data_IF_754683443525
#
_entry.id   IF_754683443525
#
_cell.length_a   1.000
_cell.length_b   1.000
_cell.length_c   1.000
_cell.angle_alpha   90.00
_cell.angle_beta   90.00
_cell.angle_gamma   90.00
#
_symmetry.space_group_name_H-M   'P 1'
#
loop_
_entity.id
_entity.type
_entity.pdbx_description
1 polymer ?
#
# COMPACT_ATOMS: atom_id res chain seq x y z
N UNK A 1 5.94 8.35 36.33
CA UNK A 1 5.15 6.80 35.73
C UNK A 1 4.45 7.30 36.77
N UNK A 2 3.54 7.07 36.44
CA UNK A 2 2.10 7.07 37.29
C UNK A 2 2.01 5.28 38.36
N UNK A 3 1.76 5.35 39.84
CA UNK A 3 1.48 4.20 40.41
C UNK A 3 0.10 3.60 40.14
N UNK A 4 -0.64 3.73 38.87
CA UNK A 4 -2.15 3.11 38.75
C UNK A 4 -1.77 1.86 37.96
N UNK A 5 -0.97 2.27 36.83
CA UNK A 5 -0.49 1.31 35.79
C UNK A 5 -0.26 0.01 36.45
N UNK A 6 0.77 -0.24 37.77
CA UNK A 6 0.93 -1.57 37.99
C UNK A 6 0.19 -2.47 38.55
N UNK A 7 -1.07 -1.88 38.72
CA UNK A 7 -2.11 -2.99 39.42
C UNK A 7 -2.69 -3.23 38.94
N UNK A 8 -2.89 -3.62 37.23
CA UNK A 8 -3.35 -3.65 36.57
C UNK A 8 -2.97 -4.92 35.67
N UNK A 9 -2.25 -5.68 35.99
CA UNK A 9 -1.56 -6.74 35.04
C UNK A 9 -0.71 -7.42 35.90
N UNK A 10 -0.84 -8.21 36.54
CA UNK A 10 0.30 -9.33 37.27
C UNK A 10 1.43 -10.09 36.63
N UNK A 11 1.10 -10.19 35.05
CA UNK A 11 2.17 -11.27 34.44
C UNK A 11 3.13 -10.13 33.38
N UNK A 12 4.41 -11.34 33.29
CA UNK A 12 5.57 -10.88 32.94
C UNK A 12 5.44 -10.50 31.24
N UNK A 13 4.65 -10.83 30.55
CA UNK A 13 3.98 -10.82 29.26
C UNK A 13 3.05 -9.67 29.03
N UNK A 14 2.35 -9.46 30.11
CA UNK A 14 1.59 -8.18 29.71
C UNK A 14 2.48 -7.19 30.20
N UNK A 15 3.55 -6.79 31.30
CA UNK A 15 4.75 -6.00 31.13
C UNK A 15 5.32 -5.64 29.66
N UNK A 16 5.91 -6.69 29.21
CA UNK A 16 6.28 -6.45 27.77
C UNK A 16 5.15 -5.67 26.49
N UNK A 17 4.32 -6.13 26.21
CA UNK A 17 2.93 -5.39 25.52
C UNK A 17 2.67 -3.91 26.06
N UNK A 18 3.13 -3.86 27.05
CA UNK A 18 3.10 -2.53 27.92
C UNK A 18 3.93 -1.68 27.54
N UNK A 19 5.60 -1.61 27.44
CA UNK A 19 6.53 -0.83 26.75
C UNK A 19 5.93 -0.79 25.39
N UNK A 20 5.93 -1.76 24.44
CA UNK A 20 5.56 -1.76 23.20
C UNK A 20 4.44 -0.50 22.93
N UNK A 21 3.53 -0.71 23.28
CA UNK A 21 2.15 0.00 23.44
C UNK A 21 2.85 1.70 24.17
N UNK A 22 3.83 1.67 25.25
CA UNK A 22 3.88 3.06 25.58
C UNK A 22 5.58 3.47 24.27
N UNK A 23 6.14 3.08 23.83
CA UNK A 23 6.67 3.20 22.33
C UNK A 23 5.79 3.77 21.20
N UNK A 24 4.78 2.98 21.21
CA UNK A 24 4.30 3.13 19.94
C UNK A 24 3.49 4.61 20.42
N UNK A 25 2.69 4.52 21.49
CA UNK A 25 2.64 6.15 22.05
C UNK A 25 3.57 7.26 21.47
N UNK A 26 4.57 7.22 21.88
CA UNK A 26 5.48 8.15 21.79
C UNK A 26 5.84 8.74 20.28
N UNK A 27 5.84 7.67 19.39
CA UNK A 27 6.18 7.86 18.13
C UNK A 27 5.22 8.39 16.89
N UNK A 28 3.71 8.04 17.60
CA UNK A 28 2.72 8.82 16.51
C UNK A 28 2.53 10.15 16.91
N UNK A 29 3.13 10.58 18.32
CA UNK A 29 3.03 12.25 18.61
C UNK A 29 3.92 12.65 17.72
N UNK A 30 4.96 12.32 17.17
CA UNK A 30 6.15 12.48 15.47
C UNK A 30 5.75 12.40 14.58
N UNK A 31 4.29 11.32 14.43
CA UNK A 31 3.65 11.35 12.98
C UNK A 31 2.88 12.66 12.69
N UNK A 32 2.47 12.75 13.79
CA UNK A 32 1.78 14.00 14.00
C UNK A 32 2.48 15.11 13.41
N UNK A 33 3.89 15.44 13.82
CA UNK A 33 4.83 16.88 13.83
C UNK A 33 4.70 16.57 12.12
N UNK A 34 5.36 14.98 11.52
CA UNK A 34 5.63 15.10 9.93
C UNK A 34 4.31 15.20 9.51
N UNK A 35 3.42 14.83 9.44
CA UNK A 35 2.32 15.29 8.76
C UNK A 35 1.79 16.83 9.04
N UNK A 36 1.96 17.15 9.90
CA UNK A 36 1.56 18.92 10.14
C UNK A 36 2.74 19.68 9.56
N UNK A 37 3.56 19.30 9.39
CA UNK A 37 5.25 19.66 8.76
C UNK A 37 4.89 20.04 7.53
N UNK A 38 4.00 21.11 6.44
CA UNK A 38 4.04 21.45 5.57
C UNK A 38 5.75 21.87 5.00
N UNK A 39 6.68 20.62 4.32
CA UNK A 39 7.87 20.93 3.88
C UNK A 39 7.85 22.31 3.07
N UNK A 40 8.42 23.30 3.06
CA UNK A 40 9.04 24.27 3.05
C UNK A 40 9.75 23.74 0.80
N UNK A 41 8.72 24.12 0.19
CA UNK A 41 8.88 24.18 -1.16
C UNK A 41 10.49 24.94 -1.47
N UNK A 42 11.13 24.05 -0.91
CA UNK A 42 12.54 23.99 -1.54
C UNK A 42 12.58 24.35 -3.14
N UNK A 43 12.41 25.15 -3.82
CA UNK A 43 12.59 24.74 -5.16
C UNK A 43 13.72 24.71 -5.88
N UNK A 44 14.54 23.52 -6.09
CA UNK A 44 16.05 23.75 -6.47
C UNK A 44 15.60 23.41 -7.50
N UNK A 45 15.75 24.99 -8.61
CA UNK A 45 15.97 24.59 -9.87
C UNK A 45 17.08 24.36 -10.79
N UNK A 46 16.51 23.54 -11.32
CA UNK A 46 17.44 22.65 -12.33
C UNK A 46 17.29 23.57 -13.25
N UNK A 47 17.97 24.15 -14.03
CA UNK A 47 17.43 25.01 -15.24
C UNK A 47 17.94 24.36 -16.40
N UNK A 48 17.29 23.61 -17.23
CA UNK A 48 16.70 23.49 -18.49
C UNK A 48 16.63 24.24 -19.58
N UNK A 49 17.94 24.76 -20.12
CA UNK A 49 17.76 26.42 -21.35
C UNK A 49 16.54 25.54 -22.18
N UNK A 50 15.83 26.60 -22.62
CA UNK A 50 15.44 26.77 -23.88
C UNK A 50 13.52 25.89 -24.20
N UNK A 51 12.73 26.57 -24.57
CA UNK A 51 11.33 26.18 -24.65
C UNK A 51 10.66 26.87 -25.20
N UNK A 52 9.86 27.80 -26.10
CA UNK A 52 9.16 28.95 -25.98
C UNK A 52 7.84 28.73 -25.24
N UNK A 53 7.62 30.19 -24.43
CA UNK A 53 6.29 30.08 -23.34
C UNK A 53 4.73 30.00 -24.54
N UNK A 54 4.45 28.62 -24.27
CA UNK A 54 3.00 28.66 -24.96
C UNK A 54 1.76 28.82 -23.87
N UNK A 55 1.19 30.24 -23.98
CA UNK A 55 0.43 30.25 -23.12
C UNK A 55 -0.76 29.22 -23.92
N UNK A 56 -1.58 28.16 -22.79
CA UNK A 56 -2.93 27.56 -23.37
C UNK A 56 -3.23 27.30 -22.05
N UNK A 57 -4.01 28.05 -21.61
CA UNK A 57 -5.22 27.43 -20.70
C UNK A 57 -6.25 26.65 -21.68
N UNK A 58 -5.58 25.49 -22.38
CA UNK A 58 -7.00 23.92 -22.47
C UNK A 58 -6.84 23.58 -21.46
N UNK A 59 -8.76 23.06 -21.02
CA UNK A 59 -9.05 22.20 -20.42
C UNK A 59 -7.92 20.95 -20.49
N UNK A 60 -7.26 20.37 -19.25
CA UNK A 60 -7.26 19.41 -19.35
C UNK A 60 -8.41 18.34 -19.90
N UNK A 61 -7.89 17.47 -20.96
CA UNK A 61 -8.94 16.17 -21.20
C UNK A 61 -9.57 15.94 -20.16
N UNK A 62 -10.74 15.46 -19.68
CA UNK A 62 -11.58 14.52 -18.69
C UNK A 62 -10.78 13.08 -18.39
N UNK A 63 -9.31 13.32 -18.19
CA UNK A 63 -8.64 11.62 -18.32
C UNK A 63 -8.79 10.95 -16.98
N UNK A 64 -9.56 9.55 -17.03
CA UNK A 64 -10.21 9.02 -16.01
C UNK A 64 -8.51 8.80 -15.17
N UNK A 65 -8.94 9.09 -13.67
CA UNK A 65 -7.92 8.57 -12.73
C UNK A 65 -8.14 7.23 -11.94
N UNK A 66 -7.78 6.14 -11.66
CA UNK A 66 -8.00 5.01 -11.12
C UNK A 66 -6.58 5.04 -10.05
N UNK A 67 -7.16 4.91 -8.93
CA UNK A 67 -5.87 5.11 -7.25
C UNK A 67 -6.82 3.18 -6.34
N UNK A 68 -5.91 2.68 -6.31
CA UNK A 68 -5.58 1.58 -5.58
C UNK A 68 -4.76 1.37 -3.93
N UNK A 69 -4.49 2.24 -3.70
CA UNK A 69 -3.59 1.94 -2.45
C UNK A 69 -4.19 3.21 -1.18
N UNK A 70 -5.49 2.94 -0.92
CA UNK A 70 -6.42 3.91 -0.52
C UNK A 70 -6.98 3.18 0.49
N UNK A 71 -7.48 3.86 1.91
CA UNK A 71 -7.35 2.76 3.26
C UNK A 71 -8.32 3.80 3.56
N UNK A 72 -9.16 2.47 4.40
CA UNK A 72 -9.95 3.23 5.39
C UNK A 72 -10.18 2.25 6.61
N UNK A 73 -10.41 2.41 7.45
CA UNK A 73 -10.69 1.24 9.25
C UNK A 73 -12.26 1.13 9.31
N UNK A 74 -12.42 -0.27 9.45
CA UNK A 74 -13.46 -1.00 9.89
C UNK A 74 -13.83 -1.01 11.25
N UNK A 75 -14.63 -0.52 12.12
CA UNK A 75 -14.68 -1.05 13.68
C UNK A 75 -14.45 -2.26 13.76
N UNK A 76 -15.10 -3.03 13.09
CA UNK A 76 -15.16 -4.61 13.36
C UNK A 76 -13.55 -4.85 13.25
N UNK A 77 -12.21 -4.25 13.01
CA UNK A 77 -11.63 -5.11 12.84
C UNK A 77 -10.28 -3.95 14.32
N UNK A 78 -10.28 -2.91 14.15
CA UNK A 78 -9.96 -2.05 15.14
C UNK A 78 -10.37 -2.31 16.47
N UNK A 79 -11.69 -2.39 16.48
CA UNK A 79 -11.91 -3.13 17.77
C UNK A 79 -11.73 -4.04 18.72
N UNK A 80 -12.38 -5.04 17.23
CA UNK A 80 -11.52 -6.66 18.37
C UNK A 80 -10.68 -6.95 18.54
N UNK A 81 -9.17 -5.93 18.50
CA UNK A 81 -8.05 -5.64 19.51
C UNK A 81 -7.45 -4.47 19.65
N UNK A 82 -7.01 -4.47 21.23
CA UNK A 82 -7.08 -3.31 21.79
C UNK A 82 -5.99 -2.89 21.42
N UNK A 83 -4.54 -3.34 21.43
CA UNK A 83 -3.81 -2.71 20.58
C UNK A 83 -3.58 -1.87 18.93
N UNK A 84 -4.66 -2.54 18.21
CA UNK A 84 -5.01 -2.14 17.44
C UNK A 84 -5.86 -0.82 17.16
N UNK A 85 -6.50 -0.78 18.27
CA UNK A 85 -7.28 0.52 18.49
C UNK A 85 -6.94 1.62 18.95
N UNK A 86 -5.70 0.97 19.76
CA UNK A 86 -5.08 2.22 20.41
C UNK A 86 -3.75 2.77 19.71
N UNK A 87 -3.72 1.82 18.33
CA UNK A 87 -2.35 2.39 16.85
C UNK A 87 -3.65 3.31 16.12
N UNK A 88 -4.97 3.37 16.24
CA UNK A 88 -5.70 4.09 15.20
C UNK A 88 -5.78 5.33 16.23
N UNK A 89 -6.21 5.47 17.32
CA UNK A 89 -6.47 6.28 17.98
C UNK A 89 -5.06 7.62 18.05
N UNK A 90 -4.02 7.18 17.66
CA UNK A 90 -3.24 7.89 17.82
C UNK A 90 -2.68 8.95 16.23
N UNK A 91 -3.95 8.42 15.63
CA UNK A 91 -3.66 9.73 14.22
C UNK A 91 -4.79 10.92 14.63
N UNK A 92 -4.17 11.61 13.89
CA UNK A 92 -4.73 13.17 14.05
C UNK A 92 -6.47 13.19 13.67
N UNK A 93 -7.33 13.11 14.90
CA UNK A 93 -8.38 13.32 14.32
C UNK A 93 -9.18 13.62 12.91
N UNK A 94 -8.67 14.48 12.23
CA UNK A 94 -8.71 14.36 10.89
C UNK A 94 -8.66 13.06 9.76
N UNK A 95 -7.34 12.70 10.44
CA UNK A 95 -7.19 11.35 9.41
C UNK A 95 -7.88 10.12 9.79
N UNK A 96 -7.93 10.17 11.07
CA UNK A 96 -9.07 9.11 11.85
C UNK A 96 -10.34 9.26 11.14
N UNK A 97 -10.68 10.63 10.80
CA UNK A 97 -12.42 10.82 10.70
C UNK A 97 -12.50 10.13 8.81
N UNK A 98 -11.39 10.57 8.53
CA UNK A 98 -11.21 10.03 6.72
C UNK A 98 -11.07 8.43 6.84
N UNK A 99 -10.21 8.36 7.43
CA UNK A 99 -10.17 6.71 7.62
C UNK A 99 -11.25 5.82 8.09
N UNK A 100 -12.43 6.66 8.71
CA UNK A 100 -13.93 5.76 9.10
C UNK A 100 -14.41 6.19 8.05
N UNK A 101 -14.37 7.03 7.01
CA UNK A 101 -15.49 7.36 5.88
C UNK A 101 -15.56 6.22 5.43
N UNK A 102 -16.30 6.15 4.44
CA UNK A 102 -16.90 5.64 3.02
C UNK A 102 -18.21 6.13 2.20
N UNK A 103 -18.64 7.50 2.83
CA UNK A 103 -19.61 7.79 2.38
C UNK A 103 -18.92 9.11 1.68
N UNK A 104 -20.46 9.84 1.39
CA UNK A 104 -19.99 11.59 0.90
C UNK A 104 -18.73 11.95 0.83
N UNK A 105 -18.29 12.31 2.12
CA UNK A 105 -17.24 12.36 2.36
C UNK A 105 -15.74 12.44 1.81
N UNK A 106 -15.75 10.94 1.69
CA UNK A 106 -14.39 10.69 0.65
C UNK A 106 -15.21 10.65 -0.90
N UNK A 107 -16.31 10.49 -1.05
CA UNK A 107 -16.72 10.80 -2.11
C UNK A 107 -16.00 12.37 -3.29
N UNK A 108 -16.63 13.39 -1.86
CA UNK A 108 -15.77 15.25 -2.20
C UNK A 108 -14.27 15.08 -2.07
N UNK A 109 -13.11 14.01 -1.78
CA UNK A 109 -12.35 14.13 -1.47
C UNK A 109 -12.02 13.52 -3.13
N UNK A 110 -12.09 12.66 -3.61
CA UNK A 110 -11.96 12.20 -4.98
C UNK A 110 -12.25 13.08 -6.16
N UNK A 111 -13.77 13.75 -5.88
CA UNK A 111 -13.73 15.28 -6.85
C UNK A 111 -12.86 16.20 -6.76
N UNK A 112 -11.96 16.11 -5.66
CA UNK A 112 -10.91 17.14 -5.45
C UNK A 112 -9.60 16.59 -6.18
N UNK A 113 -9.26 15.55 -6.41
CA UNK A 113 -8.39 15.24 -6.71
C UNK A 113 -8.56 14.47 -8.44
N UNK A 114 -9.96 14.71 -8.78
CA UNK A 114 -10.45 14.05 -10.24
C UNK A 114 -10.20 12.67 -10.30
N UNK A 115 -10.20 12.17 -9.32
CA UNK A 115 -10.44 10.78 -9.12
C UNK A 115 -11.82 9.57 -9.76
N UNK A 116 -11.53 9.24 -10.84
CA UNK A 116 -12.60 8.38 -11.49
C UNK A 116 -13.14 7.36 -10.39
N UNK A 117 -12.10 6.59 -10.20
CA UNK A 117 -12.45 5.25 -9.41
C UNK A 117 -11.19 4.72 -8.05
N UNK A 118 -11.55 4.42 -6.91
CA UNK A 118 -11.02 4.12 -6.02
C UNK A 118 -11.03 2.66 -5.67
N UNK A 119 -10.04 2.28 -5.37
CA UNK A 119 -9.90 0.92 -4.86
C UNK A 119 -9.83 0.72 -3.68
N UNK A 120 -10.88 0.32 -3.34
CA UNK A 120 -10.55 0.91 -0.60
C UNK A 120 -9.32 -0.43 -0.59
N UNK A 121 -9.12 -0.29 0.72
CA UNK A 121 -8.38 -1.41 1.70
C UNK A 121 -8.84 -1.03 3.22
N UNK A 122 -8.72 -2.10 3.46
CA UNK A 122 -8.40 -1.63 4.91
C UNK A 122 -6.98 -1.34 5.44
N UNK A 123 -6.50 -0.12 5.89
CA UNK A 123 -5.25 -0.09 6.45
C UNK A 123 -4.75 -1.39 7.39
N UNK A 124 -3.47 -1.13 7.38
CA UNK A 124 -2.45 -1.95 8.45
C UNK A 124 -3.36 -2.89 9.50
N UNK A 125 -2.85 -4.05 9.36
CA UNK A 125 -3.56 -4.50 10.87
C UNK A 125 -4.21 -5.90 10.50
N UNK A 126 -4.10 -7.07 11.38
CA UNK A 126 -4.81 -8.43 11.58
C UNK A 126 -6.11 -8.30 12.30
N UNK A 127 -6.80 -9.04 11.81
CA UNK A 127 -8.04 -9.32 12.29
C UNK A 127 -8.62 -10.92 12.42
N UNK A 128 -9.19 -11.49 13.52
CA UNK A 128 -10.12 -12.54 13.12
C UNK A 128 -10.81 -12.87 12.05
N UNK A 129 -11.23 -13.80 11.54
CA UNK A 129 -12.01 -14.58 10.20
C UNK A 129 -13.24 -13.76 10.68
N UNK A 130 -13.84 -13.46 11.39
CA UNK A 130 -14.68 -13.07 11.63
C UNK A 130 -15.10 -11.53 11.55
N UNK A 131 -13.93 -10.47 12.36
CA UNK A 131 -13.80 -9.44 11.69
C UNK A 131 -13.24 -8.89 10.34
N UNK A 132 -12.58 -9.44 10.21
CA UNK A 132 -12.37 -9.78 7.99
C UNK A 132 -13.81 -9.12 7.60
N UNK A 133 -14.46 -10.72 8.11
CA UNK A 133 -15.68 -10.71 6.95
C UNK A 133 -16.58 -9.79 7.35
N UNK A 134 -16.85 -8.88 8.70
CA UNK A 134 -17.27 -8.08 8.88
C UNK A 134 -16.79 -6.72 8.27
N UNK A 135 -15.96 -6.07 8.44
CA UNK A 135 -15.06 -5.59 7.58
C UNK A 135 -15.48 -5.18 5.90
N UNK A 136 -15.07 -6.80 5.69
CA UNK A 136 -15.60 -6.55 3.73
C UNK A 136 -17.26 -6.70 3.71
N UNK A 137 -18.00 -7.31 4.49
CA UNK A 137 -19.32 -6.88 4.34
C UNK A 137 -19.72 -5.49 4.27
N UNK A 138 -19.16 -4.53 5.26
CA UNK A 138 -19.30 -3.13 5.00
C UNK A 138 -18.87 -2.33 4.38
N UNK A 139 -17.56 -2.77 3.96
CA UNK A 139 -16.95 -2.20 2.44
C UNK A 139 -17.77 -2.46 1.31
N UNK A 140 -18.44 -3.93 1.09
CA UNK A 140 -19.20 -4.19 0.10
C UNK A 140 -20.51 -3.40 0.05
N UNK A 141 -20.99 -3.13 1.20
CA UNK A 141 -22.45 -2.36 1.70
C UNK A 141 -21.98 -0.88 1.01
N UNK A 142 -20.37 -0.39 1.49
CA UNK A 142 -20.60 1.25 0.71
C UNK A 142 -20.14 1.25 -0.54
N UNK A 143 -19.82 0.32 -1.25
CA UNK A 143 -19.48 0.14 -2.50
C UNK A 143 -20.77 0.44 -3.06
N UNK A 144 -22.00 -0.82 -2.89
CA UNK A 144 -23.29 -1.09 -3.50
C UNK A 144 -23.92 0.42 -3.77
N UNK A 145 -23.56 1.63 -2.79
CA UNK A 145 -24.21 2.71 -3.02
C UNK A 145 -23.41 3.91 -4.07
N UNK A 146 -22.18 3.09 -4.71
CA UNK A 146 -21.39 3.91 -5.43
C UNK A 146 -20.16 3.30 -6.25
N UNK A 147 -21.14 2.21 -7.19
CA UNK A 147 -20.00 1.34 -7.67
C UNK A 147 -19.92 1.58 -8.68
N UNK A 148 -19.64 2.61 -9.30
CA UNK A 148 -18.69 3.77 -10.49
C UNK A 148 -17.61 4.31 -10.13
N UNK A 149 -17.85 4.70 -8.49
CA UNK A 149 -16.54 5.41 -7.93
C UNK A 149 -15.72 4.39 -6.83
N UNK A 150 -16.00 3.67 -6.48
CA UNK A 150 -15.23 2.74 -5.48
C UNK A 150 -15.56 1.52 -5.95
N UNK A 151 -14.25 0.18 -5.72
CA UNK A 151 -14.11 -0.82 -5.85
C UNK A 151 -13.56 -1.16 -4.51
N UNK A 152 -13.41 -2.37 -4.63
CA UNK A 152 -12.96 -3.07 -3.02
C UNK A 152 -11.55 -4.12 -3.18
N UNK A 153 -10.40 -3.97 -2.14
CA UNK A 153 -9.67 -4.89 -1.85
C UNK A 153 -9.93 -5.65 -0.68
N UNK A 154 -9.91 -6.95 -0.78
CA UNK A 154 -10.59 -7.91 0.88
C UNK A 154 -9.41 -7.54 2.20
N UNK A 155 -9.77 -7.62 3.05
CA UNK A 155 -8.55 -7.82 4.24
C UNK A 155 -9.22 -9.33 4.58
N UNK A 156 -7.82 -9.83 5.00
CA UNK A 156 -7.55 -11.09 4.60
C UNK A 156 -7.23 -11.72 6.24
N UNK A 157 -7.65 -13.08 6.85
CA UNK A 157 -7.26 -13.64 8.15
C UNK A 157 -5.66 -13.82 7.82
N UNK A 158 -5.00 -13.59 7.76
CA UNK A 158 -3.74 -14.10 6.85
C UNK A 158 -2.98 -14.97 8.41
N UNK A 159 -3.41 -14.90 9.82
CA UNK A 159 -3.07 -16.04 10.42
C UNK A 159 -3.50 -17.28 10.46
N UNK A 160 -4.74 -17.45 9.42
CA UNK A 160 -5.53 -18.90 9.46
C UNK A 160 -5.52 -18.87 7.88
N UNK A 161 -4.39 -18.70 6.69
CA UNK A 161 -4.14 -18.87 5.85
C UNK A 161 -5.42 -19.97 4.47
N UNK A 162 -5.78 -20.69 4.60
CA UNK A 162 -6.82 -21.56 4.53
C UNK A 162 -8.80 -21.00 4.52
N UNK A 163 -8.44 -20.49 5.67
CA UNK A 163 -9.65 -19.30 6.10
C UNK A 163 -9.50 -18.43 5.22
N UNK A 164 -8.73 -17.19 4.74
CA UNK A 164 -8.20 -16.19 3.98
C UNK A 164 -8.26 -16.43 3.05
N UNK A 165 -7.81 -17.58 2.45
CA UNK A 165 -8.18 -17.94 0.81
C UNK A 165 -9.80 -17.98 0.40
N UNK A 166 -10.43 -18.89 1.47
CA UNK A 166 -12.27 -18.38 1.53
C UNK A 166 -12.52 -17.45 1.36
N UNK A 167 -11.76 -17.03 2.13
CA UNK A 167 -12.28 -15.36 2.42
C UNK A 167 -12.15 -14.53 1.08
N UNK A 168 -10.97 -14.49 0.81
CA UNK A 168 -10.69 -14.42 -0.54
C UNK A 168 -11.81 -14.43 -1.94
N UNK A 169 -11.82 -15.70 -1.50
CA UNK A 169 -12.68 -16.18 -2.73
C UNK A 169 -14.31 -15.86 -2.82
N UNK A 170 -15.07 -15.68 -1.58
CA UNK A 170 -16.25 -14.92 -1.00
C UNK A 170 -16.30 -13.64 -1.31
N UNK A 171 -15.32 -12.74 -1.66
CA UNK A 171 -15.38 -11.40 -1.49
C UNK A 171 -15.22 -11.09 -2.69
N UNK A 172 -14.33 -11.87 -4.10
CA UNK A 172 -14.21 -11.96 -5.09
C UNK A 172 -15.72 -12.38 -5.76
N UNK A 173 -16.42 -13.37 -5.22
CA UNK A 173 -17.31 -13.89 -6.20
C UNK A 173 -18.78 -13.54 -5.34
N UNK A 174 -18.30 -12.72 -3.82
CA UNK A 174 -20.38 -12.44 -4.05
C UNK A 174 -19.85 -10.81 -3.92
N UNK A 175 -19.17 -10.13 -2.99
CA UNK A 175 -18.95 -8.56 -3.16
C UNK A 175 -18.44 -8.15 -4.80
N UNK A 176 -17.64 -8.74 -5.09
CA UNK A 176 -17.07 -8.02 -6.97
C UNK A 176 -16.02 -7.70 -6.51
N UNK A 177 -15.31 -7.96 -5.49
CA UNK A 177 -14.02 -7.53 -5.20
C UNK A 177 -12.71 -7.93 -6.25
N UNK A 178 -11.87 -6.83 -6.23
CA UNK A 178 -11.00 -7.10 -7.50
C UNK A 178 -9.39 -7.74 -6.44
N UNK A 179 -9.36 -8.14 -5.63
CA UNK A 179 -8.67 -8.39 -5.14
C UNK A 179 -8.65 -8.67 -3.31
N UNK A 180 -7.27 -8.66 -3.02
CA UNK A 180 -6.84 -8.53 -1.47
C UNK A 180 -5.78 -7.56 -1.18
N UNK A 181 -6.12 -6.58 -0.38
CA UNK A 181 -4.47 -6.27 0.12
C UNK A 181 -4.21 -6.71 1.32
N UNK A 182 -2.73 -7.12 2.04
CA UNK A 182 -2.36 -7.86 2.67
C UNK A 182 -1.06 -6.62 3.22
N UNK A 183 -0.59 -6.63 5.00
CA UNK A 183 0.57 -6.91 5.26
C UNK A 183 1.40 -7.73 5.00
N UNK A 184 2.68 -7.08 4.56
CA UNK A 184 4.02 -7.62 3.81
C UNK A 184 4.49 -8.56 5.17
N UNK A 185 4.23 -8.70 6.40
CA UNK A 185 4.53 -9.25 7.25
C UNK A 185 3.23 -9.86 8.10
N UNK A 186 3.27 -11.17 8.67
CA UNK A 186 2.59 -11.53 9.79
C UNK A 186 3.08 -11.75 11.08
N UNK A 187 3.36 -10.76 11.99
CA UNK A 187 4.23 -10.68 13.12
C UNK A 187 5.49 -11.19 12.76
N UNK A 188 6.30 -10.82 11.71
CA UNK A 188 7.49 -11.04 11.44
C UNK A 188 8.05 -11.86 10.38
N UNK A 189 6.71 -12.82 10.52
CA UNK A 189 7.05 -13.71 9.42
C UNK A 189 6.10 -13.65 8.20
N UNK A 190 7.18 -13.68 6.60
CA UNK A 190 6.84 -13.58 5.53
C UNK A 190 6.07 -14.77 4.86
N UNK A 191 5.64 -14.02 3.79
CA UNK A 191 4.41 -14.75 3.00
C UNK A 191 5.25 -16.41 1.84
N UNK A 192 6.77 -16.25 2.56
CA UNK A 192 7.32 -17.33 1.71
C UNK A 192 7.33 -18.34 2.02
N UNK A 193 6.68 -18.77 3.09
CA UNK A 193 6.45 -20.02 3.66
C UNK A 193 5.25 -20.46 3.16
N UNK A 194 5.19 -21.79 2.61
CA UNK A 194 4.39 -22.59 2.20
C UNK A 194 2.95 -22.51 3.01
N UNK A 195 3.07 -22.31 4.28
CA UNK A 195 1.53 -22.52 4.97
C UNK A 195 0.69 -21.56 4.26
N UNK A 196 1.42 -20.28 3.89
CA UNK A 196 0.63 -19.24 3.24
C UNK A 196 0.06 -19.29 1.72
N UNK A 197 0.72 -20.22 1.23
CA UNK A 197 0.46 -20.77 0.00
C UNK A 197 -1.00 -20.75 -0.43
N UNK A 198 -1.74 -21.64 0.36
CA UNK A 198 -2.89 -21.75 -0.16
C UNK A 198 -3.62 -19.52 -0.81
N UNK A 199 -3.18 -18.68 -0.27
CA UNK A 199 -4.54 -17.18 -0.55
C UNK A 199 -3.80 -17.38 -1.53
N UNK A 200 -2.22 -17.16 -2.39
CA UNK A 200 -1.78 -17.14 -3.22
C UNK A 200 -2.44 -18.09 -4.61
N UNK A 201 -2.49 -19.28 -4.06
CA UNK A 201 -3.15 -20.16 -5.00
C UNK A 201 -4.76 -20.23 -5.36
N UNK A 202 -5.47 -19.64 -4.62
CA UNK A 202 -6.62 -18.83 -4.46
C UNK A 202 -6.39 -17.19 -5.42
N UNK A 203 -5.62 -17.01 -5.22
CA UNK A 203 -5.69 -15.49 -5.88
C UNK A 203 -5.32 -15.51 -7.26
N UNK A 204 -4.73 -16.86 -8.14
CA UNK A 204 -4.12 -17.28 -9.08
C UNK A 204 -5.58 -17.39 -9.80
N UNK A 205 -5.90 -18.91 -8.76
CA UNK A 205 -7.48 -19.48 -9.72
C UNK A 205 -8.32 -18.34 -9.89
N UNK A 206 -8.22 -17.54 -9.11
CA UNK A 206 -9.53 -16.43 -9.41
C UNK A 206 -9.23 -15.12 -10.70
N UNK A 207 -8.00 -15.13 -11.08
CA UNK A 207 -7.19 -14.25 -11.65
C UNK A 207 -7.04 -12.56 -11.29
N UNK A 208 -7.12 -12.88 -9.80
CA UNK A 208 -7.25 -11.35 -8.95
C UNK A 208 -5.30 -10.91 -8.55
N UNK A 209 -5.54 -9.80 -8.48
CA UNK A 209 -3.98 -9.33 -7.98
C UNK A 209 -4.24 -9.67 -6.08
N UNK A 210 -3.05 -10.00 -5.59
CA UNK A 210 -2.27 -9.29 -3.89
C UNK A 210 -1.80 -8.23 -4.18
N UNK A 211 -2.29 -7.06 -3.40
CA UNK A 211 -1.44 -6.46 -3.16
C UNK A 211 -0.85 -6.40 -1.40
N UNK A 212 0.74 -6.37 -1.83
CA UNK A 212 1.13 -6.26 -0.38
C UNK A 212 2.23 -5.07 -0.11
N UNK A 213 1.04 -4.47 1.15
CA UNK A 213 1.38 -3.82 1.71
C UNK A 213 2.54 -3.21 3.22
N UNK A 214 2.78 -2.39 3.30
CA UNK A 214 3.85 -1.94 4.51
C UNK A 214 2.98 -2.37 6.00
N UNK A 215 3.79 -2.52 6.84
CA UNK A 215 3.46 -2.86 8.02
C UNK A 215 4.02 -2.29 9.44
N UNK A 216 3.65 -2.63 10.15
CA UNK A 216 4.82 -1.83 11.66
C UNK A 216 5.69 -3.15 11.79
N UNK A 217 6.67 -2.62 12.26
CA UNK A 217 7.70 -3.92 13.00
C UNK A 217 7.33 -4.90 13.96
N UNK A 218 7.77 -5.81 13.92
CA UNK A 218 7.23 -6.62 15.03
C UNK A 218 8.20 -6.55 16.41
N UNK A 219 7.74 -6.48 17.45
CA UNK A 219 8.62 -6.33 18.43
C UNK A 219 9.72 -7.05 18.62
N UNK A 220 10.43 -8.42 17.79
CA UNK A 220 11.48 -9.02 17.63
C UNK A 220 12.09 -8.17 16.52
N UNK A 221 12.04 -7.79 15.30
CA UNK A 221 12.38 -6.61 14.60
C UNK A 221 12.67 -5.44 14.88
N UNK A 222 11.79 -5.03 16.10
CA UNK A 222 11.98 -3.58 16.72
C UNK A 222 13.82 -3.48 17.13
N UNK A 223 14.38 -4.73 17.89
CA UNK A 223 15.96 -4.78 18.13
C UNK A 223 16.24 -4.31 17.20
N UNK A 224 16.40 -4.52 15.49
CA UNK A 224 17.21 -3.91 14.20
C UNK A 224 16.94 -2.96 14.49
N UNK A 225 16.53 -2.05 14.48
CA UNK A 225 16.02 -0.69 14.23
C UNK A 225 16.30 0.63 15.47
N UNK A 226 16.96 0.11 16.61
CA UNK A 226 16.99 0.67 17.53
C UNK A 226 18.54 0.92 18.12
N UNK A 227 19.05 2.22 18.42
CA UNK A 227 20.25 2.70 18.48
C UNK A 227 20.95 3.50 19.48
N UNK A 228 21.56 4.20 18.99
CA UNK A 228 21.82 5.39 20.09
C UNK A 228 20.92 6.92 19.49
N UNK A 229 19.73 6.69 19.30
CA UNK A 229 19.19 8.19 19.39
C UNK A 229 17.72 7.41 20.50
N UNK A 230 16.63 8.19 20.17
CA UNK A 230 15.69 8.11 21.20
C UNK A 230 14.45 7.09 20.47
N UNK A 231 13.89 6.19 21.28
CA UNK A 231 13.04 5.46 20.93
C UNK A 231 11.87 6.02 19.68
N UNK A 232 11.01 7.31 19.92
CA UNK A 232 11.11 7.95 18.05
C UNK A 232 11.77 7.69 17.04
N UNK A 233 12.96 7.89 17.34
CA UNK A 233 13.61 7.58 15.37
C UNK A 233 14.07 6.33 15.77
N UNK A 234 13.67 5.41 16.14
CA UNK A 234 13.87 3.99 16.77
C UNK A 234 12.28 3.60 15.82
N UNK A 235 11.37 4.03 16.27
CA UNK A 235 9.70 3.73 15.58
C UNK A 235 10.26 4.48 14.27
N UNK A 236 9.96 5.73 13.78
CA UNK A 236 10.25 6.25 12.66
C UNK A 236 11.22 5.35 11.56
N UNK A 237 12.41 4.85 12.03
CA UNK A 237 13.42 3.73 11.02
C UNK A 237 12.17 2.36 10.63
N UNK A 238 11.35 2.45 11.61
CA UNK A 238 11.05 0.69 11.93
C UNK A 238 9.51 0.69 11.12
N UNK A 239 9.26 2.19 10.53
CA UNK A 239 7.85 1.83 9.97
C UNK A 239 8.44 2.91 8.62
N UNK A 240 7.46 4.32 8.73
CA UNK A 240 7.38 4.73 6.99
C UNK A 240 8.86 5.50 6.62
N UNK A 241 9.57 5.89 7.89
CA UNK A 241 10.78 6.16 7.75
C UNK A 241 11.60 5.35 6.74
N UNK A 242 11.99 4.00 6.57
CA UNK A 242 12.55 3.11 6.24
C UNK A 242 12.35 1.66 5.83
N UNK A 243 11.77 0.97 7.34
CA UNK A 243 11.74 -0.05 6.86
C UNK A 243 10.81 -0.66 6.19
N UNK A 244 9.67 -0.13 6.35
CA UNK A 244 8.04 -0.40 5.50
C UNK A 244 8.68 -0.62 3.86
N UNK A 245 9.51 0.06 3.21
CA UNK A 245 9.81 -0.26 1.86
C UNK A 245 11.12 -1.01 2.12
N UNK A 246 12.00 -1.88 3.17
CA UNK A 246 12.95 -2.73 2.89
C UNK A 246 12.57 -3.55 3.23
N UNK A 247 11.37 -3.71 4.06
CA UNK A 247 10.97 -4.98 4.70
C UNK A 247 10.21 -5.58 3.28
N UNK A 248 9.15 -5.07 2.78
CA UNK A 248 8.08 -5.21 1.30
C UNK A 248 9.47 -5.29 0.85
N UNK A 249 10.08 -4.60 0.23
CA UNK A 249 10.97 -5.11 -0.72
C UNK A 249 11.64 -6.57 -0.29
N UNK A 250 12.37 -6.92 1.13
CA UNK A 250 12.34 -7.81 0.98
C UNK A 250 11.73 -8.93 0.56
N UNK A 251 10.44 -9.12 1.31
CA UNK A 251 9.17 -9.99 1.14
C UNK A 251 9.46 -10.54 -0.61
N UNK A 252 9.15 -9.44 -1.70
CA UNK A 252 9.59 -9.95 -3.06
C UNK A 252 10.24 -10.64 -3.24
N UNK A 253 11.63 -10.05 -3.01
CA UNK A 253 12.61 -11.39 -2.92
C UNK A 253 12.61 -12.86 -2.27
N UNK A 254 12.01 -12.34 -1.03
CA UNK A 254 11.57 -14.43 -0.32
C UNK A 254 10.47 -14.90 -1.20
N UNK A 255 9.72 -13.98 -1.68
CA UNK A 255 8.64 -14.50 -2.74
C UNK A 255 9.07 -15.35 -3.70
N UNK A 256 10.01 -14.47 -4.57
CA UNK A 256 10.91 -15.72 -5.47
C UNK A 256 11.58 -16.34 -5.21
N UNK A 257 12.49 -15.91 -4.22
CA UNK A 257 13.96 -17.11 -3.49
C UNK A 257 12.95 -18.50 -3.04
N UNK A 258 11.89 -18.68 -2.76
CA UNK A 258 10.80 -19.98 -2.20
C UNK A 258 10.43 -20.49 -3.30
N UNK A 259 9.92 -19.74 -4.57
CA UNK A 259 9.99 -20.66 -5.81
C UNK A 259 8.07 -20.17 -6.20
N UNK A 260 7.69 -19.56 -5.33
CA UNK A 260 6.25 -19.23 -4.95
C UNK A 260 6.16 -18.92 -6.69
N UNK A 261 6.47 -17.98 -7.77
CA UNK A 261 5.93 -18.33 -8.55
C UNK A 261 6.35 -18.93 -9.81
N UNK A 262 7.09 -19.70 -9.84
CA UNK A 262 7.06 -21.29 -10.06
C UNK A 262 6.00 -22.21 -9.95
N UNK A 263 5.62 -22.17 -8.95
CA UNK A 263 4.74 -22.75 -8.36
C UNK A 263 3.21 -22.06 -9.05
N UNK A 264 3.02 -20.66 -9.05
CA UNK A 264 1.74 -19.68 -9.21
C UNK A 264 2.13 -19.14 -10.51
N UNK A 265 2.61 -19.64 -11.75
CA UNK A 265 3.11 -18.73 -12.62
C UNK A 265 2.69 -17.21 -13.35
N UNK A 266 1.20 -17.70 -12.64
CA UNK A 266 -0.22 -16.24 -13.30
C UNK A 266 -0.45 -15.19 -12.04
N UNK A 267 0.60 -15.56 -10.78
CA UNK A 267 0.11 -14.62 -9.73
C UNK A 267 0.30 -13.77 -9.80
N UNK A 268 -0.60 -12.38 -9.35
CA UNK A 268 -0.20 -11.27 -9.87
C UNK A 268 0.02 -10.39 -8.03
N UNK A 269 1.23 -9.81 -8.08
CA UNK A 269 1.69 -9.12 -6.85
C UNK A 269 1.42 -7.63 -7.25
N UNK A 270 1.20 -6.81 -6.56
CA UNK A 270 1.13 -5.40 -6.58
C UNK A 270 1.75 -4.73 -5.23
N UNK A 271 2.84 -4.13 -5.07
CA UNK A 271 3.46 -2.80 -4.30
C UNK A 271 3.47 -1.75 -4.91
N UNK A 272 3.31 -0.67 -3.76
CA UNK A 272 3.36 0.38 -3.31
C UNK A 272 4.35 1.34 -3.64
N UNK A 273 4.77 2.53 -3.26
CA UNK A 273 5.49 3.29 -3.14
C UNK A 273 7.11 3.06 -4.33
N UNK A 274 6.88 3.66 -5.48
CA UNK A 274 7.84 3.49 -6.43
C UNK A 274 8.76 2.01 -6.63
N UNK A 275 8.07 0.99 -5.92
CA UNK A 275 8.77 -0.35 -6.20
C UNK A 275 9.35 -0.62 -4.62
N UNK A 276 9.15 -0.07 -3.83
CA UNK A 276 9.93 -0.62 -2.69
C UNK A 276 11.09 -0.83 -2.42
N UNK A 277 12.36 0.67 -3.45
CA UNK A 277 13.54 0.72 -3.22
C UNK A 277 14.02 -0.47 -4.35
N UNK A 278 13.22 -1.54 -4.89
CA UNK A 278 13.48 -2.59 -5.52
C UNK A 278 14.27 -1.95 -6.72
N UNK A 279 13.56 -1.06 -7.89
CA UNK A 279 13.88 -0.63 -8.98
C UNK A 279 15.31 -0.36 -8.84
N UNK A 280 16.07 0.68 -7.90
CA UNK A 280 16.71 1.45 -7.54
C UNK A 280 17.87 0.31 -7.61
N UNK A 281 17.83 -0.83 -6.82
CA UNK A 281 18.93 -2.37 -7.12
C UNK A 281 18.54 -3.45 -7.89
N UNK A 282 17.38 -2.98 -8.89
CA UNK A 282 16.98 -4.32 -9.71
C UNK A 282 18.35 -4.40 -10.86
N UNK A 283 19.08 -4.11 -11.79
CA UNK A 283 19.84 -4.82 -11.62
C UNK A 283 21.37 -5.33 -10.85
N UNK A 284 21.63 -5.07 -9.74
CA UNK A 284 22.13 -5.74 -9.27
C UNK A 284 21.42 -7.13 -8.50
N UNK A 285 20.23 -6.75 -7.91
CA UNK A 285 19.53 -7.81 -8.01
C UNK A 285 19.42 -8.95 -8.54
N UNK A 286 19.16 -8.71 -10.34
CA UNK A 286 18.82 -9.65 -10.95
C UNK A 286 20.45 -10.17 -11.35
N UNK A 287 21.36 -10.24 -11.15
CA UNK A 287 22.29 -10.01 -11.46
C UNK A 287 22.96 -10.90 -10.41
N UNK A 288 22.46 -11.22 -9.19
CA UNK A 288 23.13 -12.12 -8.00
C UNK A 288 21.72 -12.90 -7.63
N UNK A 289 20.77 -13.00 -8.45
CA UNK A 289 19.74 -13.64 -8.05
C UNK A 289 19.70 -15.29 -8.40
N UNK A 290 20.51 -14.93 -9.75
CA UNK A 290 21.07 -16.39 -10.66
C UNK A 290 21.74 -17.47 -9.34
N UNK A 291 22.31 -16.79 -8.11
CA UNK A 291 22.91 -17.66 -7.24
C UNK A 291 21.88 -17.94 -6.28
N UNK A 292 20.77 -17.74 -6.07
CA UNK A 292 19.95 -18.27 -4.78
C UNK A 292 18.71 -19.11 -5.39
N UNK A 293 19.44 -20.28 -5.78
CA UNK A 293 18.77 -21.51 -6.07
C UNK A 293 18.26 -21.81 -7.58
N UNK A 294 17.95 -23.09 -7.92
CA UNK A 294 17.33 -23.51 -9.34
C UNK A 294 15.75 -22.44 -9.37
N UNK A 295 15.42 -21.85 -10.05
CA UNK A 295 14.41 -21.74 -10.15
C UNK A 295 13.85 -22.12 -11.84
N UNK A 296 12.44 -22.48 -12.33
CA UNK A 296 12.00 -22.53 -13.48
C UNK A 296 12.16 -20.99 -14.45
N UNK A 297 12.01 -19.99 -13.58
CA UNK A 297 11.92 -18.63 -13.94
C UNK A 297 13.20 -17.80 -13.34
N UNK A 298 13.78 -16.85 -14.36
CA UNK A 298 14.53 -16.17 -13.64
C UNK A 298 13.42 -14.59 -12.67
N UNK A 299 14.07 -14.25 -12.20
CA UNK A 299 13.34 -13.19 -11.15
C UNK A 299 13.56 -12.00 -12.09
N UNK A 300 14.32 -11.82 -13.39
CA UNK A 300 13.81 -10.84 -14.88
C UNK A 300 12.46 -11.29 -14.97
N UNK A 301 12.00 -12.27 -15.30
CA UNK A 301 10.72 -13.02 -15.40
C UNK A 301 9.80 -12.18 -15.09
N UNK A 302 9.71 -13.01 -13.95
CA UNK A 302 9.20 -13.08 -12.95
C UNK A 302 8.68 -11.34 -12.52
N UNK A 303 10.00 -10.46 -12.53
CA UNK A 303 9.29 -8.86 -12.74
C UNK A 303 8.50 -8.56 -13.65
N UNK A 304 8.97 -8.59 -14.71
CA UNK A 304 8.27 -8.27 -15.83
C UNK A 304 6.69 -9.04 -16.06
N UNK A 305 6.40 -9.86 -15.39
CA UNK A 305 5.07 -11.10 -15.51
C UNK A 305 4.08 -10.78 -14.61
N UNK A 306 4.83 -10.58 -13.48
CA UNK A 306 4.31 -10.90 -12.11
C UNK A 306 3.72 -10.04 -10.93
N UNK A 307 4.80 -8.52 -11.59
CA UNK A 307 5.08 -7.32 -10.59
C UNK A 307 4.50 -6.23 -11.44
N UNK A 308 3.29 -5.41 -10.48
CA UNK A 308 2.62 -4.04 -10.78
C UNK A 308 3.26 -3.29 -9.56
N UNK A 309 3.73 -2.10 -9.91
CA UNK A 309 4.01 -0.95 -9.08
C UNK A 309 3.17 -0.10 -9.28
N UNK A 310 2.60 0.28 -7.80
CA UNK A 310 2.07 1.87 -7.55
C UNK A 310 3.00 3.58 -6.90
N UNK A 311 2.43 4.62 -7.21
CA UNK A 311 2.71 5.73 -6.91
C UNK A 311 2.97 5.80 -5.40
N UNK A 312 1.73 5.58 -4.61
CA UNK A 312 1.79 5.40 -3.23
C UNK A 312 2.39 6.41 -2.55
N UNK A 313 1.28 7.87 -2.63
CA UNK A 313 2.26 8.75 -1.81
C UNK A 313 3.53 9.58 -2.31
N UNK A 314 4.10 8.68 -3.40
CA UNK A 314 5.55 9.15 -3.70
C UNK A 314 5.48 10.14 -4.66
N UNK A 315 5.23 11.49 -4.55
CA UNK A 315 4.93 12.38 -5.58
C UNK A 315 6.03 12.96 -6.31
N UNK A 316 7.58 12.61 -6.60
CA UNK A 316 8.20 13.11 -7.41
C UNK A 316 9.16 12.27 -8.26
N UNK A 317 9.33 13.21 -9.17
CA UNK A 317 9.68 12.80 -10.64
C UNK A 317 11.01 11.54 -10.37
N UNK A 318 12.21 11.86 -9.78
CA UNK A 318 13.14 10.83 -9.69
C UNK A 318 13.51 9.71 -9.51
N UNK A 319 12.07 9.31 -8.14
CA UNK A 319 11.72 7.74 -8.46
C UNK A 319 11.08 7.44 -9.40
N UNK A 320 10.34 7.94 -10.09
CA UNK A 320 9.58 7.54 -11.30
C UNK A 320 10.42 7.47 -12.38
N UNK A 321 11.51 8.36 -12.49
CA UNK A 321 12.26 8.06 -13.90
C UNK A 321 13.26 6.75 -13.39
N UNK A 322 13.76 6.87 -12.57
CA UNK A 322 14.17 4.92 -11.85
C UNK A 322 13.62 3.84 -12.14
N UNK A 323 11.78 3.99 -11.58
CA UNK A 323 11.33 2.87 -12.11
C UNK A 323 10.81 2.69 -13.56
N UNK A 324 11.12 3.52 -14.37
CA UNK A 324 10.55 3.69 -15.79
C UNK A 324 11.73 3.08 -16.34
N UNK A 325 13.11 2.85 -15.99
CA UNK A 325 13.92 2.75 -16.16
C UNK A 325 14.34 0.84 -16.01
N UNK A 326 13.49 0.46 -15.25
CA UNK A 326 13.49 -0.86 -15.07
C UNK A 326 12.47 -1.70 -15.14
N UNK A 327 11.27 -1.20 -15.65
CA UNK A 327 9.52 -1.55 -15.84
C UNK A 327 8.87 -1.26 -16.44
N UNK A 328 8.54 -2.24 -17.05
CA UNK A 328 7.41 -1.70 -17.94
C UNK A 328 6.58 -0.87 -17.80
N UNK A 329 5.81 0.68 -18.82
CA UNK A 329 5.36 1.32 -18.27
C UNK A 329 3.78 0.23 -18.28
N UNK A 330 3.32 -0.72 -18.69
CA UNK A 330 2.09 -1.74 -18.66
C UNK A 330 1.83 -2.09 -16.98
N UNK A 331 3.07 -2.03 -16.51
CA UNK A 331 2.96 -2.33 -14.60
C UNK A 331 3.50 -0.97 -13.99
N UNK A 332 3.12 -0.05 -14.25
CA UNK A 332 3.02 1.14 -13.58
C UNK A 332 1.75 1.45 -13.31
N UNK A 333 1.48 1.82 -12.03
CA UNK A 333 0.46 2.28 -11.46
C UNK A 333 0.27 3.29 -11.08
N UNK A 334 -1.03 4.32 -10.99
CA UNK A 334 -1.20 5.76 -10.29
C UNK A 334 -1.72 5.15 -8.83
N UNK A 335 -1.73 6.17 -7.94
CA UNK A 335 -2.26 5.39 -6.61
C UNK A 335 -1.77 6.60 -5.86
N UNK A 336 -2.81 7.21 -4.44
CA UNK A 336 -2.02 8.11 -3.67
C UNK A 336 -2.04 7.92 -2.29
N UNK A 337 -2.35 7.09 -1.76
CA UNK A 337 -2.20 6.50 -0.58
C UNK A 337 -3.02 6.97 0.43
N UNK A 338 -4.46 7.23 -0.25
CA UNK A 338 -5.63 8.25 0.85
C UNK A 338 -5.70 7.97 2.00
N UNK A 339 -6.14 8.43 3.56
CA UNK A 339 -6.22 9.51 3.32
C UNK A 339 -4.72 10.29 4.04
N UNK A 340 -3.44 9.17 4.04
CA UNK A 340 -2.12 9.97 4.76
C UNK A 340 -1.65 11.18 3.50
N UNK A 341 -2.20 10.78 2.36
CA UNK A 341 -2.04 11.94 0.96
C UNK A 341 -2.83 12.03 0.42
N UNK A 342 -3.16 13.35 0.25
CA UNK A 342 -4.66 13.82 -0.38
C UNK A 342 -4.43 13.84 -1.61
N UNK A 343 -5.55 13.61 -2.70
CA UNK A 343 -5.87 13.39 -3.59
C UNK A 343 -5.41 14.47 -4.37
N UNK A 344 -5.79 15.64 -4.19
CA UNK A 344 -4.81 16.72 -4.95
C UNK A 344 -3.62 16.84 -4.61
N UNK A 345 -2.78 16.38 -4.31
CA UNK A 345 -1.76 16.07 -4.38
C UNK A 345 -1.28 15.03 -5.37
N UNK A 346 -1.83 14.29 -5.44
CA UNK A 346 -1.78 13.44 -6.73
C UNK A 346 -1.89 13.86 -8.21
N UNK A 347 -3.24 14.38 -8.18
CA UNK A 347 -3.73 14.93 -9.32
C UNK A 347 -2.56 16.24 -9.94
N UNK A 348 -1.55 16.80 -8.67
CA UNK A 348 -0.78 18.12 -9.30
C UNK A 348 -0.03 17.16 -9.41
N UNK A 349 0.66 15.90 -8.91
CA UNK A 349 1.73 15.05 -9.87
C UNK A 349 1.95 14.67 -11.26
N UNK A 350 0.34 14.03 -11.29
CA UNK A 350 0.15 13.80 -13.16
C UNK A 350 0.31 14.49 -13.72
N UNK A 351 -0.10 16.07 -13.19
CA UNK A 351 0.69 17.78 -13.95
C UNK A 351 1.78 17.88 -14.19
N UNK A 352 2.37 17.67 -13.16
CA UNK A 352 4.03 17.39 -13.15
C UNK A 352 4.30 16.68 -14.17
N UNK A 353 3.91 15.30 -14.18
CA UNK A 353 4.64 13.92 -15.04
C UNK A 353 4.22 15.03 -16.52
N UNK A 354 2.83 15.41 -16.62
CA UNK A 354 2.48 15.45 -18.33
C UNK A 354 3.64 17.02 -18.61
N UNK A 355 3.95 17.74 -17.88
CA UNK A 355 4.65 19.15 -17.88
C UNK A 355 5.78 18.09 -18.16
N UNK A 356 6.84 17.73 -17.71
CA UNK A 356 8.17 16.94 -17.36
C UNK A 356 7.96 16.36 -18.68
N UNK A 357 7.37 16.02 -19.54
CA UNK A 357 7.06 14.94 -20.62
C UNK A 357 8.00 13.37 -19.87
N UNK A 358 8.50 12.94 -18.60
CA UNK A 358 8.30 11.90 -18.86
C UNK A 358 7.89 10.75 -19.02
N UNK A 359 6.38 10.88 -19.09
CA UNK A 359 5.27 10.19 -19.34
C UNK A 359 4.40 11.17 -20.36
N UNK A 360 4.13 10.79 -21.46
CA UNK A 360 3.49 11.62 -22.49
C UNK A 360 2.48 10.90 -23.11
N UNK A 361 1.34 11.22 -23.70
CA UNK A 361 0.46 10.17 -24.81
C UNK A 361 -0.37 9.13 -24.03
N UNK A 362 -0.31 7.89 -24.69
CA UNK A 362 -0.86 6.43 -24.27
C UNK A 362 -0.18 6.23 -23.04
N UNK A 363 0.53 6.48 -22.90
CA UNK A 363 1.99 6.01 -21.64
C UNK A 363 1.19 6.54 -20.40
N UNK A 364 0.54 7.92 -20.52
CA UNK A 364 0.34 8.64 -19.75
C UNK A 364 -1.06 8.08 -19.34
N UNK A 365 -2.17 7.54 -20.36
CA UNK A 365 -3.34 7.09 -20.28
C UNK A 365 -3.10 5.46 -19.18
N UNK A 366 -2.06 4.70 -20.10
CA UNK A 366 -1.74 3.37 -19.32
C UNK A 366 -1.55 3.95 -17.61
N UNK A 367 -0.71 4.62 -17.76
CA UNK A 367 0.10 5.15 -16.14
C UNK A 367 -1.76 5.48 -15.19
N UNK A 368 -2.41 6.23 -15.39
CA UNK A 368 -3.47 7.04 -15.32
C UNK A 368 -4.54 5.87 -15.06
N UNK A 369 -4.91 5.43 -15.93
CA UNK A 369 -6.62 4.04 -15.74
C UNK A 369 -5.67 2.93 -16.18
N UNK A 370 -5.38 2.85 -17.60
CA UNK A 370 -5.87 1.63 -18.77
C UNK A 370 -5.05 0.75 -17.55
N UNK A 371 -3.99 0.26 -17.01
CA UNK A 371 -3.41 -0.56 -16.31
C UNK A 371 -3.86 -1.08 -14.96
N UNK A 372 -4.99 -0.21 -14.41
CA UNK A 372 -5.67 -0.72 -13.44
C UNK A 372 -6.80 -0.95 -14.03
N UNK A 373 -7.55 -0.51 -14.89
CA UNK A 373 -8.47 -1.43 -15.57
C UNK A 373 -8.22 -2.60 -16.71
N UNK A 374 -6.89 -2.97 -17.04
CA UNK A 374 -6.76 -3.94 -17.24
C UNK A 374 -6.37 -4.87 -15.99
N UNK A 375 -5.59 -4.78 -15.09
CA UNK A 375 -5.32 -5.46 -14.13
C UNK A 375 -6.11 -5.77 -13.16
N UNK A 376 -7.71 -5.01 -12.84
CA UNK A 376 -8.03 -5.07 -12.01
C UNK A 376 -9.60 -5.60 -12.61
N UNK A 377 -9.32 -5.60 -14.05
CA UNK A 377 -11.22 -5.98 -14.32
C UNK A 377 -11.97 -4.70 -14.17
N UNK A 378 -11.84 -3.24 -13.69
CA UNK A 378 -12.61 -2.11 -13.35
C UNK A 378 -13.09 -1.20 -15.02
N UNK A 379 -13.71 -0.56 -14.90
CA UNK A 379 -13.78 0.73 -15.76
C UNK A 379 -14.28 1.46 -14.90
N UNK A 380 -13.13 2.88 -15.13
CA UNK A 380 -13.53 4.22 -14.88
C UNK A 380 -14.43 4.52 -15.61
N UNK A 381 -15.92 5.21 -15.46
CA UNK A 381 -16.07 6.30 -16.11
C UNK A 381 -15.35 8.10 -15.96
N UNK A 382 -15.08 8.35 -17.36
CA UNK A 382 -14.59 9.76 -17.83
C UNK A 382 -15.69 10.78 -16.77
N UNK A 383 -15.02 11.51 -16.05
CA UNK A 383 -15.40 12.24 -14.87
C UNK A 383 -16.02 13.98 -15.59
#
# INVERSE_FOLDING_TARGET
MSPLIDSLFPDQAGRQSRLYVGIVFKALKILIIVLNCSLPSSTTSYSLKNGSAINSHSPIPTMPLITLEEHYVSPAVRDANPATRDLYELFPPHILSKLESLGDERIQDLDKGNVSLQVISHGPGDGSPSACSAANDGLAAAISKNQTRLAGFAILPMNEPSTAAKELERCVKSHGFVGALVDNHLDGKFYDDERFWPVFEKAEELDVAIYIHPTFASEEMMGHYKGNYDDSVAMALSAFGWAWHTETGLHILRLFASGLFDRFPKLKIVIGHMGELLPFQLDRILAQSERWGKRDRGLREVWRNNIWITTSGMFTLPPLACLLQTTSIDHVLYSVDYPFSANEKGLAFIREIEKSGLIAGEDLEKFSYRNAEALLRVKAKAS
#
